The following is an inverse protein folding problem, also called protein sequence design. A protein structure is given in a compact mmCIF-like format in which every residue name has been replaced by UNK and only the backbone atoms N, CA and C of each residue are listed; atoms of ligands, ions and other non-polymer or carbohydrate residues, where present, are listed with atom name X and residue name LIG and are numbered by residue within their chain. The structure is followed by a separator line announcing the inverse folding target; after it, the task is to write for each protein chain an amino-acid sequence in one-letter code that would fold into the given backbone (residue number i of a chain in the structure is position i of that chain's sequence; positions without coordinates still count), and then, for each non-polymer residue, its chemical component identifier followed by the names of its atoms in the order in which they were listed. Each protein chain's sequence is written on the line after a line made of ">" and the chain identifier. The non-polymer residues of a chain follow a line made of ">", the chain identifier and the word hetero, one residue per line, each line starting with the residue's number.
data_IF_747161472140
#
_entry.id   IF_747161472140
#
_cell.length_a   1.000
_cell.length_b   1.000
_cell.length_c   1.000
_cell.angle_alpha   90.00
_cell.angle_beta   90.00
_cell.angle_gamma   90.00
#
_symmetry.space_group_name_H-M   'P 1'
#
loop_
_entity.id
_entity.type
_entity.pdbx_description
1 polymer ?
#
# COMPACT_ATOMS: atom_id res chain seq x y z
N UNK A 1 -2.99 -17.80 -8.33
CA UNK A 1 -2.33 -17.20 -6.94
C UNK A 1 -3.34 -16.23 -6.45
N UNK A 2 -3.31 -16.01 -5.51
CA UNK A 2 -4.09 -14.89 -4.91
C UNK A 2 -3.26 -14.03 -4.59
N UNK A 3 -3.38 -12.84 -4.85
CA UNK A 3 -2.61 -11.33 -3.80
C UNK A 3 -3.57 -10.97 -2.57
N UNK A 4 -3.07 -11.98 -1.41
CA UNK A 4 -3.22 -11.21 -0.26
C UNK A 4 -2.14 -10.38 -0.03
N UNK A 5 -3.56 -9.49 0.49
CA UNK A 5 -3.85 -8.49 1.29
C UNK A 5 -3.52 -7.26 0.38
N UNK A 6 -3.69 -5.39 1.01
CA UNK A 6 -3.79 -4.50 -0.15
C UNK A 6 -2.79 -4.46 -1.09
N UNK A 7 -2.88 -3.87 -2.23
CA UNK A 7 -2.47 -3.58 -3.45
C UNK A 7 -2.62 -2.55 -4.23
N UNK A 8 -1.47 -1.97 -5.07
CA UNK A 8 -1.84 -0.32 -5.63
C UNK A 8 -1.69 -0.87 -7.21
N UNK A 9 -2.57 -0.05 -8.13
CA UNK A 9 -2.20 -0.51 -9.45
C UNK A 9 -1.26 1.03 -9.89
N UNK A 10 -0.49 0.70 -10.76
CA UNK A 10 0.50 2.19 -11.28
C UNK A 10 0.42 2.31 -12.76
N UNK A 11 0.51 3.10 -13.61
CA UNK A 11 0.56 3.48 -14.91
C UNK A 11 1.53 4.93 -15.07
N UNK A 12 1.99 5.24 -16.12
CA UNK A 12 2.35 6.71 -16.47
C UNK A 12 3.00 6.81 -14.72
N UNK A 13 3.98 6.68 -13.70
CA UNK A 13 4.02 6.86 -12.96
C UNK A 13 3.24 7.15 -11.45
N UNK A 14 2.04 6.98 -12.10
CA UNK A 14 1.11 7.18 -11.15
C UNK A 14 0.34 6.32 -10.70
N UNK A 15 -0.41 6.12 -9.63
CA UNK A 15 -1.20 4.97 -8.85
C UNK A 15 -2.67 5.58 -8.91
N UNK A 16 -3.09 4.08 -9.34
CA UNK A 16 -4.56 4.41 -9.55
C UNK A 16 -5.48 4.90 -8.13
N UNK A 17 -6.09 5.60 -8.63
CA UNK A 17 -6.55 5.97 -6.65
C UNK A 17 -8.12 6.81 -7.10
N UNK A 18 -9.05 6.60 -6.10
CA UNK A 18 -10.25 6.38 -5.73
C UNK A 18 -10.68 8.34 -6.02
N UNK A 19 -11.67 8.72 -6.80
CA UNK A 19 -12.06 9.99 -6.69
C UNK A 19 -13.02 10.22 -5.48
N UNK A 20 -12.29 11.26 -4.20
CA UNK A 20 -13.09 11.49 -3.22
C UNK A 20 -13.03 12.96 -3.00
N UNK A 21 -13.87 13.39 -4.48
CA UNK A 21 -13.90 15.20 -4.78
C UNK A 21 -15.50 15.32 -4.92
N UNK A 22 -16.08 16.23 -4.86
CA UNK A 22 -17.61 17.02 -5.01
C UNK A 22 -17.72 16.98 -6.23
N UNK A 23 -16.75 16.35 -7.50
CA UNK A 23 -17.20 16.33 -8.84
C UNK A 23 -17.85 15.42 -9.38
N UNK A 24 -18.49 14.90 -10.88
CA UNK A 24 -19.05 14.44 -11.10
C UNK A 24 -18.18 12.77 -11.49
N UNK A 25 -16.93 12.59 -11.28
CA UNK A 25 -16.00 11.63 -11.42
C UNK A 25 -16.04 11.41 -9.66
N UNK A 26 -16.56 11.45 -9.09
CA UNK A 26 -16.89 11.03 -7.23
C UNK A 26 -17.02 9.46 -7.64
N UNK A 27 -16.45 8.35 -7.30
CA UNK A 27 -16.70 7.31 -7.29
C UNK A 27 -15.55 6.28 -8.62
N UNK A 28 -15.26 7.94 -9.15
CA UNK A 28 -14.52 6.68 -10.59
C UNK A 28 -12.81 6.61 -10.10
N UNK A 29 -12.12 5.79 -10.70
CA UNK A 29 -10.92 5.29 -10.26
C UNK A 29 -10.04 5.81 -11.55
N UNK A 30 -9.21 6.77 -11.20
CA UNK A 30 -8.06 7.54 -11.86
C UNK A 30 -6.40 7.15 -11.45
N UNK A 31 -5.89 7.27 -12.56
CA UNK A 31 -4.30 7.51 -12.36
C UNK A 31 -3.98 9.01 -12.25
N UNK A 32 -4.28 9.24 -10.64
CA UNK A 32 -3.81 10.50 -10.75
C UNK A 32 -2.89 10.02 -8.69
N UNK A 33 -2.75 9.11 -8.56
CA UNK A 33 -2.17 9.09 -7.36
C UNK A 33 -0.73 9.34 -6.81
N UNK A 34 -0.22 10.09 -6.23
CA UNK A 34 1.13 10.13 -5.67
C UNK A 34 2.18 8.80 -5.60
N UNK A 35 3.32 8.91 -5.32
CA UNK A 35 4.63 8.12 -4.41
C UNK A 35 4.99 8.27 -3.20
N UNK A 36 4.55 8.08 -2.15
CA UNK A 36 4.11 6.68 -1.98
C UNK A 36 2.73 7.11 -2.13
N UNK A 37 1.79 6.01 -2.26
CA UNK A 37 0.40 5.27 -2.61
C UNK A 37 -0.43 6.00 -1.19
N UNK A 38 -1.43 6.63 -1.51
CA UNK A 38 -2.32 6.86 -0.07
C UNK A 38 -3.62 6.11 0.13
N UNK A 39 -4.15 6.02 0.91
CA UNK A 39 -5.47 5.32 1.08
C UNK A 39 -6.33 5.20 0.06
N UNK A 40 -6.61 6.37 -0.79
CA UNK A 40 -7.72 6.20 -2.32
C UNK A 40 -6.68 5.66 -3.33
N UNK A 41 -5.55 5.25 -2.78
CA UNK A 41 -4.62 4.64 -3.85
C UNK A 41 -4.64 2.91 -3.29
N UNK A 42 -5.57 2.20 -2.77
CA UNK A 42 -5.48 1.44 -2.10
C UNK A 42 -6.30 0.33 -2.39
N UNK A 43 -6.10 -0.85 -3.33
CA UNK A 43 -7.31 -1.87 -3.24
C UNK A 43 -6.91 -3.34 -3.10
N UNK A 44 -8.49 -4.11 -2.81
CA UNK A 44 -7.99 -5.52 -2.21
C UNK A 44 -9.20 -6.72 -3.16
N UNK A 45 -8.49 -7.61 -3.40
CA UNK A 45 -8.58 -8.95 -3.61
C UNK A 45 -9.45 -9.70 -2.99
N UNK A 46 -10.97 -9.70 -3.14
CA UNK A 46 -12.15 -10.74 -2.60
C UNK A 46 -12.14 -12.00 -3.74
N UNK A 47 -10.90 -13.11 -3.29
CA UNK A 47 -11.78 -14.20 -4.17
C UNK A 47 -13.04 -14.59 -4.04
N UNK A 48 -13.75 -14.70 -5.68
CA UNK A 48 -14.71 -15.72 -6.19
C UNK A 48 -15.11 -16.77 -4.93
N UNK A 49 -17.02 -16.77 -4.11
CA UNK A 49 -17.24 -18.11 -4.00
C UNK A 49 -17.61 -19.17 -5.09
N UNK A 50 -17.75 -18.68 -5.75
CA UNK A 50 -18.17 -19.81 -7.09
C UNK A 50 -17.59 -20.25 -8.32
N UNK A 51 -16.19 -19.50 -8.23
CA UNK A 51 -14.93 -19.75 -9.38
C UNK A 51 -13.88 -19.68 -8.85
N UNK A 52 -13.30 -20.65 -8.96
CA UNK A 52 -11.54 -20.19 -8.86
C UNK A 52 -11.06 -19.15 -9.73
N UNK A 53 -9.94 -18.62 -9.24
CA UNK A 53 -8.88 -17.55 -9.34
C UNK A 53 -9.74 -16.44 -10.24
N UNK A 54 -11.13 -16.29 -10.05
CA UNK A 54 -11.75 -15.57 -9.62
C UNK A 54 -11.92 -14.09 -8.71
N UNK A 55 -11.94 -13.08 -9.18
CA UNK A 55 -12.33 -12.12 -7.40
C UNK A 55 -13.01 -10.63 -7.98
N UNK A 56 -13.43 -10.44 -6.71
CA UNK A 56 -14.09 -9.01 -7.10
C UNK A 56 -13.04 -8.24 -6.41
N UNK A 57 -12.38 -6.91 -6.91
CA UNK A 57 -11.88 -5.84 -6.19
C UNK A 57 -12.64 -5.04 -5.66
N UNK A 58 -11.99 -4.52 -4.60
CA UNK A 58 -13.07 -3.18 -3.50
C UNK A 58 -11.62 -2.47 -3.04
N UNK A 59 -12.31 -1.20 -2.99
CA UNK A 59 -11.85 0.09 -1.87
C UNK A 59 -11.23 0.11 -0.80
N UNK A 60 -10.27 0.53 -0.18
CA UNK A 60 -9.74 0.33 0.52
C UNK A 60 -10.74 1.78 1.81
N UNK A 61 -10.44 2.41 0.99
CA UNK A 61 -10.78 3.50 1.68
C UNK A 61 -12.46 3.76 1.74
N UNK A 62 -13.38 3.60 0.68
CA UNK A 62 -14.74 3.01 0.99
C UNK A 62 -15.63 2.00 0.96
N UNK A 63 -14.64 1.00 1.28
CA UNK A 63 -15.58 -0.65 1.41
C UNK A 63 -16.19 -1.32 0.28
N UNK A 64 -16.68 -0.44 -1.04
CA UNK A 64 -16.96 -0.65 -1.95
C UNK A 64 -16.24 -1.37 -3.44
N UNK A 65 -17.18 -2.33 -3.91
CA UNK A 65 -16.38 -3.32 -5.33
C UNK A 65 -16.43 -2.65 -6.52
N UNK A 66 -15.33 -2.90 -7.08
CA UNK A 66 -15.24 -2.18 -8.33
C UNK A 66 -15.99 -2.97 -9.49
N UNK A 67 -17.23 -2.23 -10.30
CA UNK A 67 -18.06 -2.20 -11.14
C UNK A 67 -18.05 -1.52 -12.54
N UNK A 68 -18.47 -2.52 -13.29
CA UNK A 68 -18.52 -1.39 -14.52
C UNK A 68 -19.42 -0.28 -14.85
N UNK A 69 -19.27 0.93 -15.10
CA UNK A 69 -20.67 1.66 -15.37
C UNK A 69 -20.45 1.92 -17.07
N UNK A 70 -21.85 1.37 -17.31
CA UNK A 70 -22.15 1.32 -19.08
C UNK A 70 -22.22 2.59 -19.29
N UNK A 71 -21.69 3.36 -20.38
CA UNK A 71 -21.70 4.74 -21.22
C UNK A 71 -23.14 4.17 -22.24
N UNK A 72 -23.76 4.96 -22.34
CA UNK A 72 -24.88 5.24 -23.00
C UNK A 72 -24.53 6.00 -24.38
N UNK A 73 -23.28 5.92 -24.72
CA UNK A 73 -23.00 6.63 -25.67
C UNK A 73 -22.44 5.87 -27.15
N UNK A 74 -22.64 6.38 -27.99
CA UNK A 74 -22.26 5.71 -28.96
C UNK A 74 -20.36 4.98 -29.62
N UNK A 75 -19.71 5.58 -28.21
CA UNK A 75 -18.33 5.42 -28.54
C UNK A 75 -17.56 5.17 -27.31
N UNK A 76 -18.13 3.28 -27.21
CA UNK A 76 -17.58 2.42 -26.35
C UNK A 76 -16.58 2.33 -25.30
N UNK A 77 -16.29 3.54 -24.39
CA UNK A 77 -15.96 3.72 -23.15
C UNK A 77 -16.83 3.49 -21.90
N UNK A 78 -16.23 1.99 -21.71
CA UNK A 78 -17.20 1.43 -20.11
C UNK A 78 -16.19 2.12 -18.61
N UNK A 79 -17.01 2.51 -17.79
CA UNK A 79 -15.90 3.26 -17.22
C UNK A 79 -15.81 2.10 -15.80
N UNK A 80 -14.91 1.99 -14.59
CA UNK A 80 -14.76 1.31 -13.81
C UNK A 80 -14.77 1.95 -12.42
N UNK A 81 -15.97 1.88 -11.80
CA UNK A 81 -16.02 2.81 -10.77
C UNK A 81 -15.99 1.94 -9.30
N UNK A 82 -15.55 2.26 -8.07
CA UNK A 82 -16.31 1.80 -7.04
C UNK A 82 -17.16 2.37 -6.02
N UNK A 83 -18.42 1.65 -6.89
CA UNK A 83 -19.99 1.83 -6.10
C UNK A 83 -20.52 0.95 -5.68
N UNK A 84 -20.21 -0.22 -6.06
CA UNK A 84 -21.08 -1.45 -5.82
C UNK A 84 -20.33 -1.51 -4.49
N UNK A 85 -22.27 -1.96 -3.66
CA UNK A 85 -21.95 -2.41 -1.66
C UNK A 85 -21.59 -4.02 -1.59
N UNK A 86 -21.78 -4.50 -2.82
CA UNK A 86 -22.17 -6.22 -2.36
C UNK A 86 -21.49 -6.78 -3.86
N UNK A 87 -20.40 -7.70 -3.75
CA UNK A 87 -19.63 -8.40 -4.87
C UNK A 87 -20.54 -9.28 -5.94
N UNK A 88 -21.13 -8.96 -7.20
CA UNK A 88 -21.81 -9.83 -7.98
C UNK A 88 -21.07 -11.19 -8.79
N UNK A 89 -21.39 -11.91 -8.30
CA UNK A 89 -20.95 -13.17 -9.02
C UNK A 89 -20.94 -14.07 -10.12
N UNK A 90 -22.35 -12.89 -10.72
CA UNK A 90 -23.05 -13.55 -12.06
C UNK A 90 -22.36 -12.62 -12.94
N UNK A 91 -21.38 -14.00 -13.72
CA UNK A 91 -20.94 -13.57 -14.99
C UNK A 91 -21.52 -13.11 -16.19
N UNK A 92 -22.90 -13.33 -16.17
CA UNK A 92 -23.71 -12.62 -17.10
C UNK A 92 -25.13 -11.84 -17.01
N UNK A 93 -24.43 -10.88 -15.90
CA UNK A 93 -24.61 -9.40 -15.26
C UNK A 93 -24.23 -8.55 -15.53
N UNK A 94 -24.57 -7.32 -16.14
CA UNK A 94 -24.05 -6.26 -16.43
C UNK A 94 -23.07 -5.87 -14.98
N UNK A 95 -23.55 -6.21 -13.89
CA UNK A 95 -23.14 -5.53 -12.73
C UNK A 95 -22.20 -6.40 -11.96
N UNK A 96 -21.67 -7.43 -12.93
CA UNK A 96 -20.76 -8.00 -12.59
C UNK A 96 -19.44 -7.06 -11.87
N UNK A 97 -19.12 -7.94 -10.60
CA UNK A 97 -18.03 -7.46 -9.87
C UNK A 97 -16.59 -7.83 -10.20
N UNK A 98 -16.92 -9.63 -10.95
CA UNK A 98 -15.89 -10.41 -11.68
C UNK A 98 -14.73 -9.83 -12.42
N UNK A 99 -13.44 -10.31 -11.84
CA UNK A 99 -11.79 -9.96 -12.43
C UNK A 99 -11.01 -10.98 -12.59
N UNK A 100 -10.26 -11.38 -13.34
CA UNK A 100 -8.69 -12.24 -13.37
C UNK A 100 -8.03 -11.25 -14.02
N UNK A 101 -6.79 -11.91 -13.36
CA UNK A 101 -5.36 -11.52 -13.21
C UNK A 101 -4.70 -12.17 -14.85
N UNK A 102 -4.54 -11.45 -15.76
CA UNK A 102 -3.42 -11.99 -16.55
C UNK A 102 -1.88 -11.14 -15.99
N UNK A 103 -1.12 -12.54 -15.84
CA UNK A 103 0.39 -11.66 -15.74
C UNK A 103 1.55 -11.69 -16.62
N UNK A 104 2.24 -10.97 -16.78
CA UNK A 104 2.73 -10.77 -18.22
C UNK A 104 4.20 -11.44 -18.07
N UNK A 105 4.83 -10.98 -17.15
CA UNK A 105 6.13 -11.64 -16.78
C UNK A 105 6.33 -12.73 -15.53
N UNK A 106 7.00 -13.41 -15.88
CA UNK A 106 7.59 -14.09 -14.81
C UNK A 106 8.14 -13.35 -13.45
N UNK A 107 8.25 -12.51 -13.35
CA UNK A 107 8.55 -11.53 -12.29
C UNK A 107 7.25 -10.77 -11.82
N UNK A 108 6.18 -10.66 -12.19
CA UNK A 108 5.03 -10.62 -11.81
C UNK A 108 4.74 -9.41 -11.31
N UNK A 109 5.36 -8.35 -11.55
CA UNK A 109 5.40 -7.09 -11.30
C UNK A 109 4.64 -6.23 -12.54
N UNK A 110 4.12 -6.62 -14.07
CA UNK A 110 3.37 -6.62 -14.60
C UNK A 110 1.94 -7.49 -14.97
N UNK A 111 0.98 -6.96 -14.94
CA UNK A 111 -0.58 -7.37 -14.89
C UNK A 111 -1.24 -6.90 -16.01
N UNK A 112 -2.42 -7.40 -16.58
CA UNK A 112 -3.46 -6.83 -17.41
C UNK A 112 -4.54 -7.63 -16.27
N UNK A 113 -5.82 -6.74 -15.92
CA UNK A 113 -6.40 -7.35 -15.41
C UNK A 113 -7.95 -7.21 -16.58
N UNK A 114 -8.73 -8.38 -16.29
CA UNK A 114 -9.41 -8.78 -17.31
C UNK A 114 -11.15 -8.71 -16.81
N UNK A 115 -11.99 -8.23 -16.63
CA UNK A 115 -13.47 -7.97 -16.14
C UNK A 115 -14.03 -9.43 -17.12
N UNK A 116 -14.63 -10.12 -15.67
CA UNK A 116 -15.51 -11.46 -16.81
C UNK A 116 -16.17 -11.49 -17.47
N UNK A 117 -17.18 -10.84 -17.12
CA UNK A 117 -18.39 -10.55 -17.92
C UNK A 117 -18.65 -9.82 -19.27
N UNK A 118 -17.65 -8.93 -19.66
CA UNK A 118 -17.39 -8.19 -20.63
C UNK A 118 -16.60 -9.06 -21.11
N UNK A 119 -15.70 -9.97 -20.73
CA UNK A 119 -14.18 -10.79 -21.22
C UNK A 119 -13.44 -9.65 -22.20
N UNK A 120 -12.94 -8.40 -21.14
CA UNK A 120 -12.48 -7.42 -22.12
C UNK A 120 -11.40 -7.03 -20.98
N UNK A 121 -9.91 -6.82 -21.53
CA UNK A 121 -9.16 -6.11 -20.72
C UNK A 121 -9.40 -4.97 -19.96
N UNK A 122 -9.09 -3.98 -18.72
CA UNK A 122 -9.23 -2.76 -18.56
C UNK A 122 -7.81 -2.50 -18.73
N UNK A 123 -7.89 -1.06 -18.86
CA UNK A 123 -7.30 -0.09 -19.90
C UNK A 123 -7.50 1.39 -19.29
N UNK A 124 -6.66 2.05 -19.48
CA UNK A 124 -6.68 3.40 -19.12
C UNK A 124 -7.29 4.23 -20.13
N UNK A 125 -8.69 4.75 -20.38
CA UNK A 125 -8.80 6.37 -21.47
C UNK A 125 -8.14 7.01 -21.00
N UNK A 126 -7.39 7.53 -21.96
CA UNK A 126 -6.46 8.49 -21.99
C UNK A 126 -8.01 9.77 -22.36
N UNK A 127 -8.94 9.84 -22.82
CA UNK A 127 -10.26 10.70 -23.40
C UNK A 127 -10.13 11.76 -22.08
N UNK A 128 -9.82 13.08 -23.12
CA UNK A 128 -10.21 14.09 -22.33
C UNK A 128 -9.06 14.51 -21.22
N UNK A 129 -7.55 13.87 -20.87
CA UNK A 129 -6.32 13.75 -20.36
C UNK A 129 -6.71 13.07 -18.43
N UNK A 130 -8.28 12.47 -18.53
CA UNK A 130 -8.19 12.10 -17.05
C UNK A 130 -7.92 10.71 -16.52
N UNK A 131 -7.50 10.09 -17.45
CA UNK A 131 -6.22 9.04 -17.38
C UNK A 131 -6.80 7.84 -16.05
N UNK A 132 -8.86 7.83 -16.69
CA UNK A 132 -9.44 6.85 -15.78
C UNK A 132 -9.69 5.41 -16.53
N UNK A 133 -9.45 4.60 -15.26
CA UNK A 133 -10.00 3.34 -15.51
C UNK A 133 -10.94 3.14 -16.43
N UNK A 134 -10.90 1.97 -17.34
CA UNK A 134 -12.10 2.23 -18.15
C UNK A 134 -12.10 0.57 -18.91
N UNK A 135 -12.82 0.22 -19.55
CA UNK A 135 -12.74 -1.19 -20.49
C UNK A 135 -13.40 -0.61 -21.69
N UNK A 136 -12.65 -0.71 -23.05
CA UNK A 136 -12.22 -0.14 -24.38
C UNK A 136 -13.28 -1.28 -24.99
N UNK A 137 -14.07 -0.48 -25.86
CA UNK A 137 -14.92 -1.61 -26.78
C UNK A 137 -14.86 -1.91 -28.37
N UNK A 138 -13.59 -1.50 -28.07
CA UNK A 138 -13.39 -1.03 -30.02
C UNK A 138 -13.30 -2.08 -30.71
N UNK A 139 -13.89 -3.66 -30.60
CA UNK A 139 -14.03 -4.59 -31.26
C UNK A 139 -12.34 -4.70 -31.94
N UNK A 140 -11.36 -4.81 -31.16
CA UNK A 140 -10.02 -4.79 -31.05
C UNK A 140 -10.02 -6.35 -30.99
N UNK A 141 -8.95 -7.05 -31.21
CA UNK A 141 -8.72 -8.63 -30.65
C UNK A 141 -9.06 -8.46 -29.02
N UNK A 142 -9.66 -9.22 -28.62
CA UNK A 142 -9.28 -9.18 -27.12
C UNK A 142 -8.19 -9.47 -26.52
N UNK A 143 -7.33 -10.48 -27.29
CA UNK A 143 -6.19 -10.54 -27.38
C UNK A 143 -4.75 -9.53 -27.59
N UNK A 144 -5.07 -8.88 -28.27
CA UNK A 144 -4.45 -7.31 -28.72
C UNK A 144 -3.73 -6.83 -27.18
N UNK A 145 -2.12 -6.85 -27.27
CA UNK A 145 -1.86 -6.35 -26.11
C UNK A 145 -1.70 -4.87 -26.29
N UNK A 146 -1.80 -3.82 -25.60
CA UNK A 146 -1.93 -2.37 -25.60
C UNK A 146 -0.90 -1.98 -24.41
N UNK A 147 -0.03 -0.93 -24.48
CA UNK A 147 0.63 -0.07 -23.51
C UNK A 147 -0.61 0.32 -22.30
N UNK A 148 -1.75 0.56 -22.90
CA UNK A 148 -2.41 1.02 -22.10
C UNK A 148 -3.55 0.13 -20.80
N UNK A 149 -3.59 -1.16 -20.99
CA UNK A 149 -3.72 -2.39 -20.33
C UNK A 149 -2.71 -3.28 -19.13
N UNK A 150 -1.47 -2.60 -19.29
CA UNK A 150 -0.89 -3.11 -18.68
C UNK A 150 -0.34 -1.94 -17.69
N UNK A 151 -0.25 -2.78 -16.14
CA UNK A 151 -0.23 -1.74 -14.67
C UNK A 151 0.81 -2.81 -14.47
N UNK A 152 2.06 -2.01 -13.49
CA UNK A 152 2.85 -2.18 -12.61
C UNK A 152 1.80 -2.80 -10.99
N UNK A 153 2.09 -3.62 -11.16
CA UNK A 153 1.53 -4.09 -9.29
C UNK A 153 2.42 -3.93 -8.10
N UNK A 154 1.44 -2.98 -7.37
CA UNK A 154 2.51 -2.69 -6.13
C UNK A 154 1.73 -3.47 -4.75
N UNK A 155 2.65 -4.42 -3.95
CA UNK A 155 2.06 -5.20 -3.04
C UNK A 155 2.88 -4.69 -2.00
N UNK A 156 2.26 -3.82 -1.34
CA UNK A 156 2.47 -2.98 0.19
C UNK A 156 2.90 -3.76 0.84
N UNK A 157 2.10 -4.96 1.65
CA UNK A 157 1.81 -6.42 2.39
C UNK A 157 1.20 -7.48 2.58
N UNK A 158 1.48 -8.56 2.82
CA UNK A 158 0.79 -9.84 2.96
C UNK A 158 -0.28 -9.75 4.16
N UNK A 159 -1.13 -8.98 3.73
CA UNK A 159 -2.08 -9.58 5.35
C UNK A 159 -2.23 -10.97 5.68
N UNK A 160 -2.38 -11.32 4.56
CA UNK A 160 -2.47 -13.03 5.38
C UNK A 160 -2.07 -13.94 6.19
N UNK A 161 -0.69 -13.43 6.76
CA UNK A 161 -0.28 -14.19 7.49
C UNK A 161 0.13 -13.57 8.98
N UNK A 162 -0.84 -12.58 9.26
CA UNK A 162 -0.53 -12.11 10.77
C UNK A 162 -1.88 -11.41 11.08
N UNK A 163 -2.61 -12.38 12.17
CA UNK A 163 -3.61 -11.94 13.04
C UNK A 163 -2.44 -11.80 14.60
N UNK A 164 -1.67 -12.18 14.38
CA UNK A 164 -0.22 -11.72 15.39
C UNK A 164 0.35 -10.64 14.95
N UNK A 165 0.71 -9.82 15.58
CA UNK A 165 1.47 -8.36 15.18
C UNK A 165 2.99 -9.10 15.41
N UNK A 166 3.60 -8.37 13.96
CA UNK A 166 4.84 -9.54 13.97
C UNK A 166 5.93 -8.04 14.43
N UNK A 167 6.96 -8.51 15.62
CA UNK A 167 8.49 -7.71 16.11
C UNK A 167 9.26 -7.48 15.10
N UNK A 168 10.01 -6.28 14.94
CA UNK A 168 10.93 -5.84 13.89
C UNK A 168 11.82 -5.21 14.31
N UNK A 169 12.76 -5.01 14.03
CA UNK A 169 14.04 -4.13 14.49
C UNK A 169 14.74 -3.18 13.18
N UNK A 170 14.27 -1.75 13.05
CA UNK A 170 15.33 -1.21 11.82
C UNK A 170 16.10 -1.20 12.18
N UNK A 171 17.22 -1.18 10.86
CA UNK A 171 18.80 -0.99 10.93
C UNK A 171 19.05 -0.23 9.39
N UNK A 172 19.51 1.05 9.97
CA UNK A 172 19.89 2.51 9.34
C UNK A 172 20.89 2.19 8.05
N UNK A 173 21.31 2.98 7.53
CA UNK A 173 22.49 2.94 6.22
C UNK A 173 23.71 3.62 7.16
N UNK A 174 23.22 4.15 8.90
CA UNK A 174 24.57 4.50 9.41
C UNK A 174 25.24 3.17 10.32
N UNK A 175 24.42 2.09 9.80
CA UNK A 175 24.67 1.07 10.62
C UNK A 175 24.59 0.94 11.97
N UNK A 176 23.57 1.54 12.45
CA UNK A 176 23.12 1.25 13.74
C UNK A 176 21.86 1.11 13.63
N UNK A 177 20.76 0.63 14.98
CA UNK A 177 19.59 -0.16 14.50
C UNK A 177 18.62 1.71 15.24
N UNK A 178 17.50 1.42 14.91
CA UNK A 178 16.65 2.66 15.41
C UNK A 178 16.13 2.26 16.69
N UNK A 179 16.50 3.59 17.78
CA UNK A 179 16.29 3.10 18.91
C UNK A 179 14.90 4.15 19.48
N UNK A 180 13.97 3.41 20.89
CA UNK A 180 13.10 5.13 21.20
C UNK A 180 14.35 5.60 21.89
N UNK A 181 14.38 6.88 22.03
CA UNK A 181 15.71 7.70 22.45
C UNK A 181 15.05 8.90 23.23
N UNK A 182 14.69 8.90 24.57
CA UNK A 182 14.15 10.27 24.34
C UNK A 182 15.25 11.60 24.58
N UNK A 183 14.65 12.79 23.98
CA UNK A 183 15.49 13.88 24.20
C UNK A 183 14.73 14.88 24.96
N UNK A 184 15.20 15.43 26.05
CA UNK A 184 13.96 16.62 27.09
C UNK A 184 12.38 15.71 27.01
N UNK A 185 12.51 15.06 27.20
CA UNK A 185 11.37 13.93 27.63
C UNK A 185 10.66 13.76 26.61
N UNK A 186 10.74 14.31 25.36
CA UNK A 186 10.12 13.92 23.99
C UNK A 186 10.55 12.50 23.14
N UNK A 187 9.47 11.46 23.05
CA UNK A 187 9.78 10.14 23.00
C UNK A 187 10.71 10.37 21.23
N UNK A 188 11.68 10.43 21.10
CA UNK A 188 12.33 10.52 19.72
C UNK A 188 12.81 8.99 19.48
N UNK A 189 12.83 8.80 18.01
CA UNK A 189 13.24 7.74 17.22
C UNK A 189 14.62 7.74 16.51
N UNK A 190 15.69 7.23 17.01
CA UNK A 190 16.61 7.51 16.69
C UNK A 190 17.71 6.52 16.44
N UNK A 191 18.28 6.14 15.11
CA UNK A 191 19.46 5.39 15.07
C UNK A 191 20.81 5.36 15.34
N UNK A 192 20.68 5.16 16.69
CA UNK A 192 21.93 5.09 17.62
C UNK A 192 22.34 3.79 18.52
N UNK A 193 21.64 3.11 18.25
CA UNK A 193 21.89 1.65 19.10
C UNK A 193 22.80 0.41 18.06
N UNK A 194 24.06 0.17 18.61
CA UNK A 194 24.92 -0.87 18.16
C UNK A 194 24.11 -2.23 17.97
N UNK A 195 23.39 -2.83 18.90
CA UNK A 195 23.02 -3.74 18.92
C UNK A 195 21.06 -3.86 18.65
N UNK A 196 20.25 -5.20 18.58
CA UNK A 196 19.42 -5.63 18.58
C UNK A 196 18.49 -6.18 19.78
N UNK A 197 19.24 -6.07 20.52
CA UNK A 197 19.02 -6.77 22.02
C UNK A 197 18.45 -6.19 23.24
N UNK A 198 17.86 -4.85 23.08
CA UNK A 198 17.03 -4.31 23.82
C UNK A 198 15.88 -3.49 23.27
N UNK A 199 14.70 -3.76 24.27
CA UNK A 199 13.66 -3.52 24.38
C UNK A 199 13.23 -2.05 23.41
N UNK A 200 13.70 -0.92 23.96
CA UNK A 200 14.17 -0.05 22.83
C UNK A 200 14.33 0.18 21.57
N UNK A 201 14.94 -0.81 20.74
CA UNK A 201 14.80 -1.25 19.22
C UNK A 201 13.95 -1.86 19.05
N UNK A 202 12.74 -2.25 19.72
CA UNK A 202 12.30 -3.57 19.35
C UNK A 202 10.88 -2.70 19.01
N UNK A 203 9.97 -2.57 17.80
CA UNK A 203 8.67 -2.26 17.65
C UNK A 203 7.95 -3.38 17.09
N UNK A 204 6.56 -3.58 17.78
CA UNK A 204 5.53 -4.30 17.14
C UNK A 204 4.57 -3.81 16.42
N UNK A 205 4.88 -4.23 14.88
CA UNK A 205 3.66 -4.16 13.56
C UNK A 205 2.58 -4.20 13.52
N UNK A 206 1.60 -4.05 13.82
CA UNK A 206 -0.21 -4.07 13.93
C UNK A 206 -0.52 -3.95 12.52
N UNK A 207 -0.63 -4.93 11.62
CA UNK A 207 -1.06 -4.88 10.35
C UNK A 207 -2.90 -4.71 10.58
N UNK A 208 -2.83 -3.58 9.68
CA UNK A 208 -4.82 -3.35 9.32
C UNK A 208 -5.02 -3.12 7.69
N UNK A 209 -6.07 -3.24 7.37
CA UNK A 209 -6.38 -3.06 6.24
C UNK A 209 -5.79 -1.47 5.24
N UNK A 210 -6.12 -0.37 6.07
CA UNK A 210 -5.53 0.57 5.92
C UNK A 210 -3.92 0.84 5.69
N UNK A 211 -3.24 -0.07 6.07
CA UNK A 211 -1.54 0.23 6.62
C UNK A 211 -1.26 -0.48 8.10
N UNK A 212 0.19 0.10 8.78
CA UNK A 212 0.74 -0.51 10.15
C UNK A 212 0.94 0.43 11.07
N UNK A 213 -0.04 0.10 11.85
CA UNK A 213 0.18 0.56 13.14
C UNK A 213 1.69 0.33 13.99
N UNK A 214 2.64 0.97 14.03
CA UNK A 214 4.08 0.59 14.75
C UNK A 214 3.96 0.98 16.04
N UNK A 215 3.73 -0.21 17.06
CA UNK A 215 4.22 0.21 18.28
C UNK A 215 5.15 0.17 18.87
N UNK A 216 6.34 0.96 19.99
CA UNK A 216 7.22 1.18 20.55
C UNK A 216 7.10 -0.13 21.78
N UNK A 217 7.95 -1.47 21.74
CA UNK A 217 8.04 -2.08 23.15
C UNK A 217 8.75 -1.78 24.14
N UNK A 218 9.06 -0.98 24.52
CA UNK A 218 9.87 -0.14 25.70
C UNK A 218 8.94 1.15 26.56
N UNK A 219 8.26 1.75 25.33
CA UNK A 219 7.08 2.59 26.23
C UNK A 219 6.16 2.35 26.10
N UNK A 220 5.36 1.04 25.11
CA UNK A 220 4.04 0.88 24.67
C UNK A 220 3.26 1.86 23.82
N UNK A 221 3.78 3.10 23.16
CA UNK A 221 3.44 4.07 22.31
C UNK A 221 3.43 3.81 20.72
N UNK A 222 2.21 4.40 20.19
CA UNK A 222 2.25 4.30 19.21
C UNK A 222 3.56 5.04 18.11
N UNK A 223 4.26 5.13 17.11
CA UNK A 223 4.87 5.70 15.84
C UNK A 223 3.17 6.76 15.95
N UNK A 224 4.07 8.27 15.59
CA UNK A 224 3.07 9.37 15.38
C UNK A 224 3.80 10.16 14.20
N UNK A 225 3.89 10.58 13.25
CA UNK A 225 4.46 11.62 12.28
C UNK A 225 3.82 12.94 12.70
N UNK A 226 4.75 14.11 13.29
CA UNK A 226 4.74 15.83 13.76
C UNK A 226 5.52 16.26 12.97
N UNK A 227 4.58 16.98 11.89
CA UNK A 227 5.38 17.83 11.14
C UNK A 227 6.68 17.17 10.17
N UNK A 228 7.78 17.04 10.98
CA UNK A 228 8.56 16.10 9.64
C UNK A 228 9.39 15.11 10.79
N UNK A 229 8.61 14.75 11.65
CA UNK A 229 9.46 13.85 12.96
C UNK A 229 8.59 12.67 13.01
N UNK A 230 9.26 11.42 13.62
CA UNK A 230 8.58 10.51 13.72
C UNK A 230 9.17 10.34 15.22
N UNK A 231 7.95 10.46 16.38
CA UNK A 231 7.76 10.05 17.71
C UNK A 231 7.12 8.60 17.83
N UNK A 232 7.02 8.29 19.26
CA UNK A 232 6.92 7.51 19.85
C UNK A 232 5.81 7.77 20.99
N UNK A 233 4.74 8.65 20.66
CA UNK A 233 4.29 9.35 21.66
C UNK A 233 2.67 9.14 21.87
N UNK A 234 2.19 8.40 20.96
CA UNK A 234 0.93 8.62 20.87
C UNK A 234 0.50 7.51 21.32
N UNK A 235 -0.92 7.59 22.28
CA UNK A 235 -1.90 6.30 23.10
C UNK A 235 -2.57 5.83 21.86
N UNK A 236 -2.90 4.74 22.57
CA UNK A 236 -3.75 3.40 21.97
C UNK A 236 -5.26 3.83 22.04
N UNK A 237 -5.83 4.66 22.81
CA UNK A 237 -6.84 4.80 23.54
C UNK A 237 -7.82 5.46 22.10
N UNK A 238 -7.25 5.99 21.54
CA UNK A 238 -7.95 6.64 19.82
C UNK A 238 -7.29 6.70 18.63
N UNK A 239 -7.34 5.65 18.42
CA UNK A 239 -7.13 4.96 16.71
C UNK A 239 -7.71 5.69 15.79
N UNK A 240 -7.71 6.73 15.86
CA UNK A 240 -8.63 7.55 14.83
C UNK A 240 -7.31 7.12 13.30
N UNK A 241 -8.16 6.90 12.31
CA UNK A 241 -7.19 6.77 10.84
C UNK A 241 -6.13 8.44 10.65
N UNK A 242 -6.57 8.98 11.30
CA UNK A 242 -6.18 10.31 11.23
C UNK A 242 -5.27 10.92 11.94
N UNK A 243 -5.18 9.81 12.58
CA UNK A 243 -3.59 9.77 13.99
C UNK A 243 -2.13 10.41 13.01
N UNK A 244 -2.50 10.69 11.99
CA UNK A 244 -0.38 10.62 10.91
C UNK A 244 0.27 9.23 11.87
N UNK A 245 0.06 8.55 11.62
CA UNK A 245 -0.12 7.06 12.94
C UNK A 245 0.18 6.15 11.93
N UNK A 246 -0.41 6.16 10.40
CA UNK A 246 -0.82 4.69 9.69
C UNK A 246 0.68 4.89 9.00
N UNK A 247 1.46 3.51 8.74
CA UNK A 247 2.55 3.58 8.19
C UNK A 247 2.42 2.87 7.01
N UNK A 248 3.40 2.53 5.79
CA UNK A 248 2.96 1.80 4.64
C UNK A 248 4.35 0.91 4.52
N UNK A 249 5.40 0.15 4.49
CA UNK A 249 6.12 -0.34 4.10
C UNK A 249 6.23 -0.76 2.33
N UNK A 250 6.96 -0.36 1.88
CA UNK A 250 7.57 -0.57 0.56
C UNK A 250 9.26 -1.20 0.42
N UNK A 251 8.93 -2.82 -0.05
CA UNK A 251 9.84 -3.27 -0.54
C UNK A 251 11.13 -2.92 -1.61
N UNK A 252 12.18 -2.84 -1.00
CA UNK A 252 12.99 -2.34 -2.33
C UNK A 252 14.10 -3.68 -2.06
N UNK A 253 14.04 -4.23 -3.41
CA UNK A 253 15.36 -5.43 -4.01
C UNK A 253 15.95 -4.49 -4.27
N UNK A 254 17.71 -4.37 -3.50
CA UNK A 254 18.96 -4.38 -4.09
C UNK A 254 19.66 -4.75 -5.11
N UNK A 255 20.51 -4.72 -6.04
CA UNK A 255 21.19 -5.21 -6.75
C UNK A 255 22.06 -6.50 -6.70
N UNK A 256 22.29 -6.76 -4.80
CA UNK A 256 22.48 -7.40 -3.90
C UNK A 256 21.75 -8.56 -3.45
N UNK A 257 20.22 -8.31 -4.05
CA UNK A 257 19.05 -9.41 -3.36
C UNK A 257 19.13 -8.88 -1.75
N UNK A 258 19.72 -8.13 -1.75
CA UNK A 258 19.12 -7.56 0.13
C UNK A 258 17.35 -7.15 -0.39
N UNK A 259 16.70 -7.66 0.83
CA UNK A 259 15.47 -7.03 0.75
C UNK A 259 15.87 -5.74 1.87
N UNK A 260 15.50 -4.86 1.30
CA UNK A 260 15.26 -3.25 1.78
C UNK A 260 14.18 -3.11 2.28
N UNK A 261 13.63 -2.01 3.14
CA UNK A 261 12.49 -1.52 3.20
C UNK A 261 13.04 -0.33 2.93
N UNK A 262 11.47 0.72 2.60
CA UNK A 262 11.37 1.81 3.47
C UNK A 262 9.80 2.42 4.15
N UNK A 263 9.87 3.06 4.73
CA UNK A 263 8.75 3.61 5.83
C UNK A 263 7.84 4.73 4.68
N UNK A 264 6.90 4.84 4.90
CA UNK A 264 5.94 6.21 4.06
C UNK A 264 4.88 6.18 5.53
N UNK A 265 4.51 7.33 5.33
CA UNK A 265 3.44 8.10 6.01
C UNK A 265 2.97 9.31 5.68
N UNK A 266 1.57 9.19 4.93
CA UNK A 266 0.69 10.01 3.95
C UNK A 266 2.05 9.95 2.88
N UNK A 267 2.31 11.07 2.10
CA UNK A 267 3.01 11.34 1.13
C UNK A 267 4.52 11.45 1.28
N UNK A 268 5.08 10.88 2.36
CA UNK A 268 6.18 10.98 2.77
C UNK A 268 7.16 10.02 3.07
N UNK A 269 8.37 9.41 2.51
CA UNK A 269 9.64 8.75 3.38
C UNK A 269 9.84 9.34 3.95
N UNK A 270 10.10 7.93 5.12
CA UNK A 270 10.55 8.51 6.23
C UNK A 270 12.15 8.14 6.21
N UNK A 271 13.10 8.74 6.77
CA UNK A 271 14.60 8.73 6.41
C UNK A 271 15.22 9.06 7.67
N UNK A 272 16.70 8.62 7.66
CA UNK A 272 17.28 8.64 8.70
C UNK A 272 18.20 10.49 8.89
N UNK A 273 17.84 11.46 9.72
CA UNK A 273 18.01 12.50 9.23
C UNK A 273 19.44 13.48 9.40
N UNK A 274 19.79 13.61 8.71
CA UNK A 274 21.66 13.91 8.41
C UNK A 274 21.63 15.32 8.60
N UNK A 275 20.63 16.07 9.44
CA UNK A 275 21.22 17.64 9.81
C UNK A 275 22.11 17.54 11.17
N UNK A 276 22.68 18.51 11.26
CA UNK A 276 23.47 18.61 12.49
C UNK A 276 22.40 18.93 13.59
N UNK A 277 23.22 18.63 15.19
CA UNK A 277 22.32 18.77 16.21
C UNK A 277 21.99 17.86 16.76
N UNK A 278 20.52 18.01 18.24
CA UNK A 278 20.39 17.03 18.83
C UNK A 278 19.22 15.94 17.74
N UNK A 279 18.85 16.40 17.08
CA UNK A 279 17.77 15.70 15.99
C UNK A 279 18.82 14.93 15.41
N UNK A 280 20.19 15.40 15.25
CA UNK A 280 21.11 14.35 13.92
C UNK A 280 20.42 12.68 14.58
N UNK A 281 20.57 11.50 12.91
CA UNK A 281 20.09 10.09 13.21
C UNK A 281 18.84 10.06 13.68
N UNK A 282 17.99 11.27 13.69
CA UNK A 282 16.33 10.96 14.51
C UNK A 282 15.47 10.33 12.82
N UNK A 283 14.52 9.74 13.67
CA UNK A 283 13.63 9.35 12.32
C UNK A 283 12.65 10.18 11.80
N UNK A 284 12.66 11.13 10.61
CA UNK A 284 11.85 12.09 10.02
C UNK A 284 11.08 11.59 8.59
N UNK A 285 9.72 12.10 8.39
CA UNK A 285 9.12 11.98 7.14
C UNK A 285 9.06 13.05 6.53
N UNK A 286 10.03 13.63 5.44
CA UNK A 286 9.69 14.51 4.45
C UNK A 286 10.14 14.52 3.03
N UNK A 287 10.67 13.49 3.07
CA UNK A 287 10.96 13.06 1.15
C UNK A 287 10.01 12.21 0.57
N UNK A 288 10.21 13.21 -0.26
CA UNK A 288 9.21 12.94 -1.77
C UNK A 288 9.31 11.86 -2.49
N UNK A 289 10.69 11.24 -2.23
CA UNK A 289 11.44 10.31 -3.15
C UNK A 289 11.94 8.93 -2.03
N UNK A 290 12.63 8.21 -2.56
CA UNK A 290 13.13 7.13 -2.06
C UNK A 290 14.31 7.22 -1.92
N UNK A 291 15.33 7.92 -0.44
CA UNK A 291 16.81 8.42 -0.69
C UNK A 291 17.42 6.73 0.35
N UNK A 292 18.85 7.21 0.41
CA UNK A 292 19.85 6.11 1.03
C UNK A 292 19.58 5.99 2.38
N UNK A 293 19.30 7.34 2.82
CA UNK A 293 18.68 7.16 4.35
C UNK A 293 17.41 6.75 4.70
N UNK A 294 16.26 6.40 3.70
CA UNK A 294 14.84 6.18 3.50
C UNK A 294 15.11 4.14 3.10
N UNK A 295 15.87 4.42 3.12
CA UNK A 295 16.20 2.49 2.89
C UNK A 295 16.75 1.85 3.93
N UNK A 296 16.05 0.77 4.41
CA UNK A 296 16.75 0.10 5.81
C UNK A 296 16.49 -1.18 5.93
N UNK A 297 17.15 -1.68 6.54
CA UNK A 297 16.77 -3.25 6.96
C UNK A 297 15.84 -3.54 7.77
N UNK A 298 15.03 -4.41 7.69
CA UNK A 298 14.18 -4.82 8.82
C UNK A 298 14.64 -6.18 9.10
N UNK A 299 14.99 -6.19 10.37
CA UNK A 299 15.00 -7.64 11.05
C UNK A 299 13.37 -8.29 11.72
N UNK A 300 12.89 -9.13 11.47
CA UNK A 300 12.27 -9.52 11.77
C UNK A 300 12.23 -10.65 12.95
N UNK A 301 11.43 -10.84 14.22
CA UNK A 301 11.80 -11.68 15.34
C UNK A 301 10.16 -12.73 15.72
N UNK A 302 9.93 -14.12 14.83
CA UNK A 302 9.14 -14.67 15.50
C UNK A 302 8.88 -15.08 16.92
N UNK A 303 7.26 -14.63 17.59
CA UNK A 303 7.01 -15.04 18.67
C UNK A 303 6.83 -16.78 19.04
N UNK A 304 7.84 -17.46 18.41
CA UNK A 304 7.46 -18.76 18.61
C UNK A 304 8.47 -19.22 20.27
N UNK A 305 7.17 -19.61 20.79
CA UNK A 305 7.39 -19.69 22.15
C UNK A 305 8.70 -20.06 22.89
N UNK A 306 9.65 -19.64 23.65
CA UNK A 306 10.39 -20.32 24.54
C UNK A 306 11.47 -19.79 25.14
N UNK A 307 11.47 -19.39 26.27
CA UNK A 307 12.45 -19.14 27.56
C UNK A 307 13.48 -18.53 27.16
N UNK A 308 13.26 -17.33 27.61
CA UNK A 308 13.72 -16.42 28.65
C UNK A 308 14.06 -16.89 29.92
N UNK A 309 14.39 -17.44 30.53
CA UNK A 309 14.66 -17.90 31.71
C UNK A 309 16.34 -17.09 32.22
N UNK A 310 15.42 -16.23 33.15
CA UNK A 310 16.68 -15.56 33.81
C UNK A 310 18.24 -15.25 33.64
#
# INVERSE_FOLDING_TARGET
>A
MAISGPFSLKYNEKYLSYINDNSELHGFLQFSGDDPPSTYSLFKVEMAKTAEQLFSIRSVFNDKYWVCRLSNNEHDEHWIVAEADEPNEDQSSLTCTLFKWIFIDSDRDQVQLRHVNLNMNVSVSETYSQSLLSIFGNGLDPSARLESDVFELFKLWDVASSKEPTIVAFKGDNGKYLQVDPIDGIAYLKFSADDNQRLTVWFECHHTDHGIYIRSKSNGLLWRHDSKVILADCSTDHLSPDCNSLFHIKRTKTKENKELVSLCVGKFYCQRNNESGDMKDCLVAYASNITGEAEVRMDKYSRKLGAYRN
#
